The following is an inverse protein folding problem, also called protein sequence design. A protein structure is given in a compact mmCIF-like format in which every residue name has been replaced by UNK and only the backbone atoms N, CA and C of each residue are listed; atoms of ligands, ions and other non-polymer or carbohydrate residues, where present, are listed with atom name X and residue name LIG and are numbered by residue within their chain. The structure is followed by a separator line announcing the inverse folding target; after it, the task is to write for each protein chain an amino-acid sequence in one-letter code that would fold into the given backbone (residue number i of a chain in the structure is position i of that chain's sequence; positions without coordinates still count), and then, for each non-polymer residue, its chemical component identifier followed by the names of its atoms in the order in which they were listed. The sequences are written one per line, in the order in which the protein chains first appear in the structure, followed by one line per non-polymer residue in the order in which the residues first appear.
data_IF_739231221118
#
_entry.id   IF_739231221118
#
_cell.length_a   1.000
_cell.length_b   1.000
_cell.length_c   1.000
_cell.angle_alpha   90.00
_cell.angle_beta   90.00
_cell.angle_gamma   90.00
#
_symmetry.space_group_name_H-M   'P 1'
#
loop_
_entity.id
_entity.type
_entity.pdbx_description
1 polymer ?
#
# COMPACT_ATOMS: atom_id res chain seq x y z
N UNK A 1 26.91 8.87 -3.87
CA UNK A 1 27.03 9.94 -2.91
C UNK A 1 26.26 9.36 -1.56
N UNK A 2 26.88 8.91 -0.47
CA UNK A 2 25.99 8.45 1.14
C UNK A 2 26.48 10.35 1.55
N UNK A 3 25.11 11.03 1.55
CA UNK A 3 24.52 12.29 2.35
C UNK A 3 24.26 11.27 3.66
N UNK A 4 24.94 11.88 5.02
CA UNK A 4 25.07 11.10 6.01
C UNK A 4 23.85 12.12 6.59
N UNK A 5 22.46 11.38 6.95
CA UNK A 5 21.58 12.51 7.35
C UNK A 5 22.13 12.75 9.22
N UNK A 6 22.38 14.63 8.49
CA UNK A 6 23.37 15.25 9.51
C UNK A 6 22.15 16.04 10.50
N UNK A 7 21.45 16.65 10.20
CA UNK A 7 20.03 17.26 10.53
C UNK A 7 19.41 16.17 11.09
N UNK A 8 18.57 14.92 10.80
CA UNK A 8 17.88 13.84 11.22
C UNK A 8 18.57 13.67 13.02
N UNK A 9 19.82 13.38 12.68
CA UNK A 9 20.19 12.98 13.99
C UNK A 9 20.75 14.24 14.99
N UNK A 10 20.17 15.24 14.90
CA UNK A 10 20.52 16.97 15.77
C UNK A 10 19.10 16.43 16.10
N UNK A 11 17.64 16.24 15.26
CA UNK A 11 16.18 16.27 15.58
C UNK A 11 16.27 15.11 16.81
N UNK A 12 17.03 13.99 16.24
CA UNK A 12 16.79 12.63 17.41
C UNK A 12 17.43 13.10 18.96
N UNK A 13 18.35 13.65 18.89
CA UNK A 13 19.02 14.02 19.76
C UNK A 13 18.83 14.85 20.85
N UNK A 14 17.58 15.70 20.16
CA UNK A 14 17.27 16.61 21.68
C UNK A 14 16.10 16.27 21.96
N UNK A 15 15.74 17.13 23.14
CA UNK A 15 15.07 16.58 23.94
C UNK A 15 13.51 17.16 23.96
N UNK A 16 13.67 18.47 23.28
CA UNK A 16 12.56 19.85 23.26
C UNK A 16 11.78 18.50 21.87
N UNK A 17 12.37 17.74 20.89
CA UNK A 17 11.70 17.87 19.53
C UNK A 17 11.23 16.22 19.62
N UNK A 18 10.32 15.68 18.71
CA UNK A 18 9.77 14.72 18.85
C UNK A 18 9.72 14.69 17.14
N UNK A 19 10.39 13.27 16.59
CA UNK A 19 10.67 13.05 15.41
C UNK A 19 9.84 11.66 14.85
N UNK A 20 9.03 12.02 14.06
CA UNK A 20 8.25 10.76 13.48
C UNK A 20 8.84 10.12 12.05
N UNK A 21 9.19 9.18 12.23
CA UNK A 21 9.58 8.39 10.52
C UNK A 21 8.39 8.49 9.50
N UNK A 22 8.35 9.18 8.96
CA UNK A 22 7.87 9.22 7.71
C UNK A 22 8.21 8.46 5.71
N UNK A 23 8.50 7.14 6.00
CA UNK A 23 9.08 6.43 5.13
C UNK A 23 7.64 5.91 4.18
N UNK A 24 7.94 5.53 3.24
CA UNK A 24 7.66 4.69 1.95
C UNK A 24 6.58 3.50 2.37
N UNK A 25 5.51 3.42 1.94
CA UNK A 25 4.44 1.95 2.45
C UNK A 25 5.37 1.06 1.65
N UNK A 26 6.04 -0.27 2.09
CA UNK A 26 6.19 -1.33 1.48
C UNK A 26 4.83 -2.28 1.25
N UNK A 27 5.26 -3.42 0.03
CA UNK A 27 3.97 -4.26 0.35
C UNK A 27 3.85 -4.73 1.18
N UNK A 28 4.50 -5.15 2.32
CA UNK A 28 4.65 -5.62 3.59
C UNK A 28 3.78 -4.90 4.20
N UNK A 29 4.09 -3.89 4.31
CA UNK A 29 3.41 -2.93 5.06
C UNK A 29 2.18 -2.74 4.46
N UNK A 30 2.13 -2.53 3.53
CA UNK A 30 0.20 -2.68 3.06
C UNK A 30 -0.53 -3.83 3.29
N UNK A 31 0.12 -4.81 2.94
CA UNK A 31 -0.49 -6.34 3.63
C UNK A 31 -0.84 -6.36 5.12
N UNK A 32 0.11 -5.95 5.92
CA UNK A 32 0.28 -5.47 7.42
C UNK A 32 -1.05 -4.71 7.61
N UNK A 33 -1.27 -3.27 7.22
CA UNK A 33 -1.90 -2.75 7.40
C UNK A 33 -3.60 -3.30 6.53
N UNK A 34 -3.46 -3.87 5.78
CA UNK A 34 -5.07 -4.06 5.06
C UNK A 34 -5.55 -5.29 6.39
N UNK A 35 -4.58 -6.35 6.61
CA UNK A 35 -5.03 -7.67 8.06
C UNK A 35 -5.43 -6.80 8.68
N UNK A 36 -4.94 -5.71 9.34
CA UNK A 36 -5.36 -5.21 10.60
C UNK A 36 -6.66 -4.47 10.92
N UNK A 37 -6.84 -3.49 9.82
CA UNK A 37 -8.31 -3.04 9.14
C UNK A 37 -9.33 -4.09 8.61
N UNK A 38 -9.06 -5.61 8.20
CA UNK A 38 -9.66 -6.70 8.30
C UNK A 38 -10.52 -6.62 9.89
N UNK A 39 -9.20 -7.14 10.34
CA UNK A 39 -9.33 -7.58 12.10
C UNK A 39 -10.20 -7.01 12.58
N UNK A 40 -10.22 -5.47 12.62
CA UNK A 40 -10.78 -4.27 13.14
C UNK A 40 -12.33 -4.20 12.90
N UNK A 41 -12.73 -4.40 12.14
CA UNK A 41 -14.02 -4.45 11.28
C UNK A 41 -14.86 -6.33 11.32
N UNK A 42 -14.11 -7.29 11.86
CA UNK A 42 -14.67 -8.49 11.96
C UNK A 42 -14.73 -8.76 10.30
N UNK A 43 -13.98 -8.20 9.27
CA UNK A 43 -14.16 -8.82 7.60
C UNK A 43 -12.84 -10.16 7.69
N UNK A 44 -13.28 -10.58 6.52
CA UNK A 44 -12.15 -11.61 5.56
C UNK A 44 -12.01 -10.98 4.27
N UNK A 45 -11.20 -11.57 3.99
CA UNK A 45 -10.92 -11.49 2.49
C UNK A 45 -9.64 -12.64 1.84
N UNK A 46 -10.47 -12.63 0.38
CA UNK A 46 -9.20 -13.87 -0.28
C UNK A 46 -8.26 -13.10 -0.53
N UNK A 47 -7.13 -14.15 -0.87
CA UNK A 47 -5.60 -14.56 -0.48
C UNK A 47 -5.36 -13.63 -1.74
N UNK A 48 -6.18 -13.89 -2.90
CA UNK A 48 -5.83 -13.30 -4.39
C UNK A 48 -6.06 -11.79 -4.47
N UNK A 49 -7.66 -11.20 -3.52
CA UNK A 49 -8.06 -9.81 -3.21
C UNK A 49 -7.18 -9.42 -2.70
N UNK A 50 -6.57 -9.94 -1.37
CA UNK A 50 -5.39 -9.01 -0.77
C UNK A 50 -3.92 -9.04 -1.58
N UNK A 51 -3.55 -9.54 -2.60
CA UNK A 51 -2.84 -9.78 -3.43
C UNK A 51 -2.65 -8.58 -4.60
N UNK A 52 -3.63 -8.95 -5.11
CA UNK A 52 -4.04 -7.45 -6.08
C UNK A 52 -4.01 -6.18 -5.68
N UNK A 53 -4.66 -5.60 -3.88
CA UNK A 53 -4.95 -4.72 -3.50
C UNK A 53 -3.20 -4.28 -3.87
N UNK A 54 -2.08 -5.41 -2.68
CA UNK A 54 -1.04 -4.93 -3.06
C UNK A 54 0.13 -4.66 -3.89
N UNK A 55 -1.00 -5.29 -5.41
CA UNK A 55 0.32 -5.33 -6.68
C UNK A 55 -0.44 -4.01 -7.02
N UNK A 56 -1.74 -3.29 -6.41
CA UNK A 56 -2.37 -2.13 -7.49
C UNK A 56 -2.00 -0.79 -6.54
N UNK A 57 -1.57 -1.11 -5.14
CA UNK A 57 -1.35 -0.03 -4.31
C UNK A 57 0.13 0.62 -4.27
N UNK A 58 0.16 1.83 -4.80
CA UNK A 58 1.50 2.25 -4.70
C UNK A 58 2.24 2.48 -3.20
N UNK A 59 3.74 3.09 -3.28
CA UNK A 59 4.25 3.34 -1.96
C UNK A 59 3.46 4.66 -1.43
N UNK A 60 2.32 5.11 -1.43
CA UNK A 60 2.03 6.54 -1.14
C UNK A 60 0.47 5.74 0.26
N UNK A 61 1.18 6.30 1.08
CA UNK A 61 0.29 5.84 2.53
C UNK A 61 -1.10 6.18 2.55
N UNK A 62 -1.37 7.80 2.49
CA UNK A 62 -2.67 8.51 2.58
C UNK A 62 -3.47 7.66 1.33
N UNK A 63 -2.94 7.80 0.24
CA UNK A 63 -3.62 6.88 -0.78
C UNK A 63 -4.36 5.41 -0.79
N UNK A 64 -3.09 4.75 -0.11
CA UNK A 64 -3.47 3.44 0.11
C UNK A 64 -4.58 3.00 1.62
N UNK A 65 -4.44 3.89 2.34
CA UNK A 65 -5.31 4.02 3.29
C UNK A 65 -6.96 4.52 3.19
N UNK A 66 -6.95 5.52 1.97
CA UNK A 66 -8.20 5.97 1.09
C UNK A 66 -8.99 5.13 0.51
N UNK A 67 -8.06 4.17 -0.14
CA UNK A 67 -8.55 2.98 -0.91
C UNK A 67 -8.80 1.62 -0.39
N UNK A 68 -8.28 1.22 0.65
CA UNK A 68 -8.84 -0.10 1.49
C UNK A 68 -9.77 0.90 2.29
N UNK A 69 -9.81 1.99 2.61
CA UNK A 69 -11.14 2.58 3.64
C UNK A 69 -12.67 2.41 2.43
N UNK A 70 -12.39 2.23 1.34
CA UNK A 70 -13.52 2.59 0.01
C UNK A 70 -14.37 0.74 -0.07
N UNK A 71 -13.04 -0.37 -0.14
CA UNK A 71 -13.52 -1.30 -0.24
C UNK A 71 -14.11 -2.08 1.52
N UNK A 72 -13.49 -1.56 2.30
CA UNK A 72 -14.66 -2.30 3.43
C UNK A 72 -15.50 -1.51 4.10
N UNK A 73 -15.87 -0.43 3.94
CA UNK A 73 -16.79 0.86 3.73
C UNK A 73 -18.29 -0.10 3.34
N UNK A 74 -18.29 -0.58 2.18
CA UNK A 74 -18.76 -1.61 1.69
C UNK A 74 -19.32 -2.58 2.05
N UNK A 75 -18.71 -3.49 2.89
CA UNK A 75 -19.37 -4.82 3.66
C UNK A 75 -19.56 -4.11 4.84
N UNK A 76 -20.45 -5.41 5.39
CA UNK A 76 -20.85 -5.67 7.27
C UNK A 76 -20.05 -6.51 7.57
N UNK A 77 -19.68 -6.57 8.90
CA UNK A 77 -18.76 -7.58 10.10
C UNK A 77 -19.15 -8.83 9.86
N UNK A 78 -18.41 -9.82 9.60
CA UNK A 78 -19.00 -10.70 9.15
C UNK A 78 -18.66 -11.30 7.76
N UNK A 79 -18.61 -10.34 6.53
CA UNK A 79 -18.45 -10.53 5.14
C UNK A 79 -17.05 -11.11 4.79
N UNK A 80 -17.04 -11.97 3.99
CA UNK A 80 -15.65 -12.36 3.13
C UNK A 80 -15.91 -11.36 1.54
N UNK A 81 -14.43 -10.81 1.65
CA UNK A 81 -14.44 -10.42 0.38
C UNK A 81 -13.84 -10.85 -0.57
N UNK A 82 -14.41 -10.66 -1.65
CA UNK A 82 -13.87 -11.59 -2.82
C UNK A 82 -12.78 -10.29 -3.84
N UNK A 83 -11.99 -11.42 -4.74
CA UNK A 83 -11.34 -10.62 -5.93
C UNK A 83 -12.15 -10.05 -6.73
N UNK A 84 -12.74 -9.87 -7.14
CA UNK A 84 -14.27 -9.77 -7.81
C UNK A 84 -14.73 -8.13 -7.39
N UNK A 85 -15.62 -8.37 -6.37
CA UNK A 85 -15.42 -7.34 -5.40
C UNK A 85 -14.23 -5.90 -5.76
N UNK A 86 -13.35 -6.23 -5.15
CA UNK A 86 -12.07 -5.74 -5.34
C UNK A 86 -11.92 -4.97 -6.52
N UNK A 87 -11.59 -6.08 -7.29
CA UNK A 87 -11.70 -5.17 -8.81
C UNK A 87 -12.55 -4.44 -8.80
N UNK A 88 -14.01 -4.11 -8.53
CA UNK A 88 -15.12 -3.57 -9.09
C UNK A 88 -14.68 -1.69 -7.93
N UNK A 89 -14.08 -1.55 -7.26
CA UNK A 89 -14.08 -0.48 -6.32
C UNK A 89 -12.72 -0.19 -6.98
N UNK A 90 -11.65 -0.68 -6.52
CA UNK A 90 -9.96 -0.24 -6.57
C UNK A 90 -10.17 0.33 -8.38
N UNK A 91 -10.19 1.64 -7.89
CA UNK A 91 -9.38 2.62 -9.43
C UNK A 91 -7.94 2.54 -9.20
N UNK A 92 -7.45 1.37 -10.16
CA UNK A 92 -6.01 1.80 -10.56
C UNK A 92 -5.64 3.46 -10.40
N UNK A 93 -4.97 3.37 -9.21
CA UNK A 93 -4.13 4.60 -9.01
C UNK A 93 -2.75 4.35 -9.63
N UNK A 94 -3.31 4.15 -11.11
CA UNK A 94 -2.03 3.98 -11.67
C UNK A 94 -0.89 5.39 -11.64
N UNK A 95 0.30 4.89 -10.19
CA UNK A 95 1.62 5.03 -10.11
C UNK A 95 1.43 3.44 -10.97
N UNK A 96 1.07 3.29 -11.71
CA UNK A 96 1.85 1.90 -12.80
C UNK A 96 3.12 2.68 -13.05
N UNK A 97 4.32 1.98 -12.49
CA UNK A 97 5.52 2.86 -12.70
C UNK A 97 5.89 2.89 -13.87
N UNK A 98 5.86 4.12 -14.37
CA UNK A 98 5.96 4.21 -16.17
C UNK A 98 7.32 3.02 -16.58
N UNK A 99 8.03 2.81 -15.76
CA UNK A 99 9.29 1.61 -15.37
C UNK A 99 8.61 0.66 -15.49
N UNK A 100 7.77 0.13 -15.06
CA UNK A 100 7.40 -1.46 -15.27
C UNK A 100 6.23 -1.13 -17.08
N UNK A 101 5.85 -0.55 -17.15
CA UNK A 101 5.34 -0.62 -18.56
C UNK A 101 6.94 -0.72 -19.57
N UNK A 102 7.82 0.54 -19.60
CA UNK A 102 8.78 0.94 -19.81
C UNK A 102 9.50 -0.95 -20.24
N UNK A 103 10.19 -2.01 -19.18
CA UNK A 103 10.38 -2.47 -18.76
C UNK A 103 9.70 -3.72 -19.50
N UNK A 104 8.43 -4.01 -19.52
CA UNK A 104 7.68 -4.98 -20.15
C UNK A 104 7.94 -4.27 -21.81
N UNK A 105 8.01 -3.33 -22.26
CA UNK A 105 7.85 -2.81 -24.09
C UNK A 105 9.24 -2.62 -24.05
N UNK A 106 10.54 -2.41 -23.21
CA UNK A 106 11.91 -3.17 -23.50
C UNK A 106 12.49 -4.58 -23.74
N UNK A 107 12.17 -5.36 -22.67
CA UNK A 107 12.23 -6.65 -22.11
C UNK A 107 11.37 -7.44 -23.52
N UNK A 108 12.41 -7.42 -24.41
CA UNK A 108 12.40 -8.37 -25.85
C UNK A 108 11.48 -9.44 -25.40
N UNK A 109 10.15 -9.29 -26.13
CA UNK A 109 9.03 -10.86 -26.25
C UNK A 109 10.23 -11.52 -27.73
N UNK A 110 10.69 -12.50 -26.79
CA UNK A 110 11.52 -13.42 -28.06
C UNK A 110 10.55 -14.09 -28.19
N UNK A 111 10.22 -14.19 -29.64
CA UNK A 111 9.64 -15.39 -30.59
C UNK A 111 10.28 -16.64 -30.52
#
# INVERSE_FOLDING_TARGET
MKTKLTSRKAFESDKNFIVIPCYNSSNIDIMALLNNKLKDRDLTMQKDAKDLIVASLGNDYGNTTSEIEKILNQHQSGDEISKSEVESIIVSSSNIIVTDLVDTVFEKQKA
#
